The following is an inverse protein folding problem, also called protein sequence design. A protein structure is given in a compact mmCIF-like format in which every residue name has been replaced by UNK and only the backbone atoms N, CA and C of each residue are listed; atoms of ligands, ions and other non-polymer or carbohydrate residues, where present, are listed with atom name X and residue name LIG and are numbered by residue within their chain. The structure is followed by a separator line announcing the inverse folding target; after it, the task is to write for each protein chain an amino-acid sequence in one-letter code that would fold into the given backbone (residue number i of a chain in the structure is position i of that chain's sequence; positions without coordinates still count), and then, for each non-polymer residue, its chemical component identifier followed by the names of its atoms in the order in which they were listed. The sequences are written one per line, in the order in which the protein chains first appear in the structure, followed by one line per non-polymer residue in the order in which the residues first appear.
data_IF_596219133285
#
_entry.id   IF_596219133285
#
_cell.length_a   1.000
_cell.length_b   1.000
_cell.length_c   1.000
_cell.angle_alpha   90.00
_cell.angle_beta   90.00
_cell.angle_gamma   90.00
#
_symmetry.space_group_name_H-M   'P 1'
#
loop_
_entity.id
_entity.type
_entity.pdbx_description
1 polymer ?
#
# COMPACT_ATOMS: atom_id res chain seq x y z
N UNK A 1 -27.30 -18.45 -4.00
CA UNK A 1 -27.25 -17.72 -2.72
C UNK A 1 -25.61 -17.61 -3.09
N UNK A 2 -25.18 -17.87 -4.26
CA UNK A 2 -23.32 -17.33 -4.41
C UNK A 2 -23.65 -15.60 -3.66
N UNK A 3 -23.95 -15.00 -4.67
CA UNK A 3 -23.91 -13.42 -4.46
C UNK A 3 -24.38 -13.12 -3.04
N UNK A 4 -25.25 -13.27 -2.05
CA UNK A 4 -25.48 -13.49 -0.60
C UNK A 4 -24.00 -13.92 -0.04
N UNK A 5 -23.86 -14.89 -0.43
CA UNK A 5 -22.07 -15.32 0.21
C UNK A 5 -21.08 -14.34 0.24
N UNK A 6 -20.88 -13.84 -1.39
CA UNK A 6 -20.11 -13.22 -1.85
C UNK A 6 -20.53 -12.20 -0.80
N UNK A 7 -21.18 -11.30 -0.48
CA UNK A 7 -21.29 -9.91 0.24
C UNK A 7 -21.23 -10.01 1.60
N UNK A 8 -21.52 -11.22 2.08
CA UNK A 8 -21.19 -11.72 3.60
C UNK A 8 -19.89 -11.47 3.74
N UNK A 9 -18.97 -12.33 2.41
CA UNK A 9 -17.54 -12.33 3.12
C UNK A 9 -17.28 -10.81 2.36
N UNK A 10 -17.88 -10.01 1.72
CA UNK A 10 -17.20 -8.31 1.60
C UNK A 10 -17.27 -7.60 2.91
N UNK A 11 -18.67 -7.66 3.52
CA UNK A 11 -18.80 -7.34 4.92
C UNK A 11 -18.02 -7.75 5.79
N UNK A 12 -17.28 -8.70 6.05
CA UNK A 12 -16.75 -9.68 7.33
C UNK A 12 -15.05 -9.16 7.21
N UNK A 13 -14.33 -8.71 5.72
CA UNK A 13 -13.23 -8.38 5.59
C UNK A 13 -13.91 -6.65 5.90
N UNK A 14 -14.35 -6.30 5.25
CA UNK A 14 -14.50 -4.94 5.83
C UNK A 14 -14.57 -4.60 7.51
N UNK A 15 -15.59 -5.80 8.17
CA UNK A 15 -15.64 -5.34 9.57
C UNK A 15 -14.25 -5.57 10.16
N UNK A 16 -13.18 -6.76 9.93
CA UNK A 16 -12.06 -7.13 10.07
C UNK A 16 -11.50 -5.88 10.28
N UNK A 17 -11.22 -5.75 8.94
CA UNK A 17 -10.30 -3.97 8.97
C UNK A 17 -10.44 -2.75 9.47
N UNK A 18 -12.16 -2.82 10.14
CA UNK A 18 -12.12 -1.68 10.55
C UNK A 18 -11.70 -1.67 12.39
N UNK A 19 -11.69 -2.99 12.67
CA UNK A 19 -11.12 -3.44 13.74
C UNK A 19 -9.63 -3.65 14.10
N UNK A 20 -9.34 -3.65 13.00
CA UNK A 20 -7.47 -3.27 12.93
C UNK A 20 -7.40 -1.96 12.60
N UNK A 21 -8.28 -1.33 12.05
CA UNK A 21 -7.72 0.36 11.93
C UNK A 21 -8.02 0.47 13.29
N UNK A 22 -9.14 0.61 14.24
CA UNK A 22 -9.13 0.67 15.41
C UNK A 22 -8.32 0.82 16.50
N UNK A 23 -7.99 -0.49 16.80
CA UNK A 23 -6.78 -1.09 17.62
C UNK A 23 -5.47 -0.31 17.42
N UNK A 24 -4.56 -0.12 16.36
CA UNK A 24 -4.24 1.20 15.80
C UNK A 24 -3.99 2.30 16.08
N UNK A 25 -5.38 3.01 15.76
CA UNK A 25 -6.06 4.87 16.20
C UNK A 25 -5.56 4.72 17.79
N UNK A 26 -6.49 3.52 18.36
CA UNK A 26 -6.45 3.54 20.16
C UNK A 26 -5.67 3.67 20.61
N UNK A 27 -4.18 3.00 20.43
CA UNK A 27 -2.87 2.63 20.86
C UNK A 27 -3.03 1.65 21.31
N UNK A 28 -3.70 0.27 21.15
CA UNK A 28 -3.59 -1.11 21.52
C UNK A 28 -3.38 -1.93 21.28
N UNK A 29 -2.31 -1.36 19.94
CA UNK A 29 -1.49 -2.37 19.05
C UNK A 29 -0.34 -1.62 18.59
N UNK A 30 0.55 -1.71 19.67
CA UNK A 30 2.06 -0.76 19.37
C UNK A 30 2.61 -1.51 19.00
N UNK A 31 3.22 -1.05 17.64
CA UNK A 31 4.60 -1.43 16.70
C UNK A 31 5.41 -2.18 17.56
N UNK A 32 5.46 -3.62 17.04
CA UNK A 32 6.66 -4.41 17.22
C UNK A 32 8.03 -3.82 16.42
N UNK A 33 8.89 -2.92 16.87
CA UNK A 33 9.81 -2.16 15.67
C UNK A 33 11.37 -3.29 16.04
N UNK A 34 11.77 -4.26 14.87
CA UNK A 34 12.54 -4.78 14.16
C UNK A 34 13.53 -4.56 13.19
N UNK A 35 14.67 -5.30 13.15
CA UNK A 35 15.74 -5.18 11.82
C UNK A 35 15.00 -6.21 10.87
N UNK A 36 14.56 -5.66 9.67
CA UNK A 36 14.61 -6.54 8.96
C UNK A 36 14.73 -6.18 7.35
N UNK A 37 15.13 -6.91 6.24
CA UNK A 37 15.68 -6.73 5.00
C UNK A 37 14.28 -6.32 4.14
N UNK A 38 14.32 -5.05 4.35
CA UNK A 38 12.86 -4.57 3.50
C UNK A 38 12.65 -4.72 1.58
N UNK A 39 13.69 -4.94 1.44
CA UNK A 39 13.94 -6.05 -0.52
C UNK A 39 13.19 -7.66 -0.58
N UNK A 40 13.59 -8.40 0.30
CA UNK A 40 13.43 -9.44 1.40
C UNK A 40 11.38 -9.55 1.20
N UNK A 41 11.56 -8.38 2.28
CA UNK A 41 9.88 -8.56 2.35
C UNK A 41 8.77 -7.54 0.88
N UNK A 42 9.40 -6.75 0.11
CA UNK A 42 8.60 -6.25 -0.91
C UNK A 42 8.94 -7.22 -2.00
N UNK A 43 9.94 -8.31 -2.45
CA UNK A 43 9.89 -9.41 -3.52
C UNK A 43 8.98 -10.98 -2.62
N UNK A 44 8.98 -11.22 -1.20
CA UNK A 44 7.26 -11.63 -0.92
C UNK A 44 6.27 -11.43 -1.59
N UNK A 45 6.03 -10.13 -1.15
CA UNK A 45 4.74 -9.23 -1.48
C UNK A 45 4.29 -9.25 -2.82
N UNK A 46 5.31 -9.00 -3.60
CA UNK A 46 5.01 -8.93 -5.18
C UNK A 46 4.96 -10.39 -5.94
N UNK A 47 5.62 -11.47 -5.17
CA UNK A 47 5.20 -12.49 -5.54
C UNK A 47 3.96 -13.47 -5.41
N UNK A 48 3.82 -13.15 -3.81
CA UNK A 48 2.26 -13.62 -3.27
C UNK A 48 1.47 -12.37 -4.31
N UNK A 49 1.76 -11.72 -4.86
CA UNK A 49 0.67 -10.77 -5.76
C UNK A 49 0.69 -11.54 -6.91
N UNK A 50 1.69 -11.97 -7.95
CA UNK A 50 1.79 -11.93 -9.54
C UNK A 50 0.71 -13.04 -10.11
N UNK A 51 0.08 -13.88 -9.36
CA UNK A 51 -1.41 -14.84 -9.88
C UNK A 51 -1.77 -13.47 -10.56
N UNK A 52 -2.45 -12.80 -9.27
CA UNK A 52 -3.81 -11.68 -9.40
C UNK A 52 -3.57 -10.79 -10.30
N UNK A 53 -2.28 -10.23 -10.25
CA UNK A 53 -1.68 -9.11 -11.26
C UNK A 53 -1.58 -9.61 -12.84
N UNK A 54 -1.65 -11.50 -12.78
CA UNK A 54 -1.41 -11.86 -14.22
C UNK A 54 -2.94 -12.21 -14.81
N UNK A 55 -3.87 -12.25 -14.01
CA UNK A 55 -5.20 -12.30 -14.01
C UNK A 55 -5.89 -11.02 -14.95
N UNK A 56 -5.30 -10.04 -14.35
CA UNK A 56 -5.64 -8.99 -14.80
C UNK A 56 -5.05 -8.09 -15.70
N UNK A 57 -4.36 -9.01 -16.67
CA UNK A 57 -2.78 -8.92 -17.52
C UNK A 57 -2.30 -7.77 -17.17
N UNK A 58 -1.68 -8.02 -16.01
CA UNK A 58 -0.72 -6.72 -15.47
C UNK A 58 0.91 -7.76 -15.05
N UNK A 59 1.75 -6.59 -14.66
CA UNK A 59 2.75 -7.44 -14.36
C UNK A 59 3.52 -6.45 -13.07
N UNK A 60 3.97 -6.60 -11.96
CA UNK A 60 4.60 -5.83 -10.75
C UNK A 60 5.86 -6.58 -11.40
N UNK A 61 7.01 -4.78 -11.31
CA UNK A 61 8.58 -5.20 -11.75
C UNK A 61 9.03 -4.88 -10.25
N UNK A 62 9.70 -5.36 -9.82
CA UNK A 62 10.84 -5.10 -8.37
C UNK A 62 12.11 -5.19 -9.17
N UNK A 63 13.09 -4.03 -9.32
CA UNK A 63 14.18 -4.41 -9.98
C UNK A 63 15.67 -4.74 -8.83
N UNK A 64 14.91 -3.63 -7.43
CA UNK A 64 16.00 -3.90 -6.33
C UNK A 64 16.19 -4.94 -5.31
N UNK A 65 14.91 -6.55 -6.26
CA UNK A 65 15.10 -7.81 -5.09
C UNK A 65 16.75 -8.05 -4.65
N UNK A 66 17.58 -8.31 -5.11
CA UNK A 66 19.16 -8.93 -4.78
C UNK A 66 19.82 -7.96 -4.03
N UNK A 67 19.19 -6.60 -3.28
CA UNK A 67 19.69 -5.68 -2.62
C UNK A 67 19.44 -6.27 -1.28
N UNK A 68 20.50 -5.54 -0.28
CA UNK A 68 20.51 -5.99 0.86
C UNK A 68 20.17 -4.48 1.59
N UNK A 69 19.08 -4.58 2.09
CA UNK A 69 18.72 -2.75 2.33
C UNK A 69 17.65 -3.15 3.97
N UNK A 70 18.16 -2.69 5.06
CA UNK A 70 17.85 -2.99 6.09
C UNK A 70 17.39 -1.58 6.53
N UNK A 71 16.21 -2.26 7.37
CA UNK A 71 15.14 -1.02 8.14
C UNK A 71 14.89 -1.31 9.29
N UNK A 72 14.79 -0.48 10.66
CA UNK A 72 14.12 -0.62 11.72
C UNK A 72 12.63 -0.12 11.64
N UNK A 73 11.51 -1.27 11.75
CA UNK A 73 10.47 -1.09 11.58
C UNK A 73 9.78 -2.12 12.26
N UNK A 74 8.08 -2.48 12.10
CA UNK A 74 7.45 -3.14 12.31
C UNK A 74 7.46 -3.88 11.05
N UNK A 75 7.47 -5.17 10.66
CA UNK A 75 8.21 -6.18 9.30
C UNK A 75 6.24 -6.38 8.79
N UNK A 76 5.53 -6.74 9.62
CA UNK A 76 3.92 -7.43 9.41
C UNK A 76 3.25 -5.98 9.23
N UNK A 77 3.26 -5.09 9.72
CA UNK A 77 3.03 -3.65 9.40
C UNK A 77 3.08 -3.18 8.67
N UNK A 78 4.43 -3.65 8.21
CA UNK A 78 5.25 -2.82 6.63
C UNK A 78 4.78 -3.44 5.66
N UNK A 79 4.08 -4.83 5.87
CA UNK A 79 3.34 -5.89 4.93
C UNK A 79 2.85 -5.68 4.49
N UNK A 80 1.76 -4.53 5.57
CA UNK A 80 0.20 -4.48 5.46
C UNK A 80 0.05 -3.17 4.92
N UNK A 81 1.15 -2.32 4.65
CA UNK A 81 1.04 -1.17 4.06
C UNK A 81 1.28 -0.84 2.99
N UNK A 82 2.70 -2.25 2.07
CA UNK A 82 2.85 -2.61 1.09
C UNK A 82 1.61 -3.26 0.03
N UNK A 83 1.61 -4.30 0.68
CA UNK A 83 -0.25 -5.11 0.48
C UNK A 83 -1.50 -3.78 -0.18
N UNK A 84 -1.39 -3.29 0.74
CA UNK A 84 -2.43 -1.98 0.96
C UNK A 84 -2.15 -1.09 -0.21
N UNK A 85 -0.88 -0.82 -0.64
CA UNK A 85 -0.72 0.10 -2.05
C UNK A 85 -0.12 -0.85 -2.91
N UNK A 86 0.10 -2.05 -3.15
CA UNK A 86 0.08 -2.67 -4.49
C UNK A 86 -1.42 -3.31 -4.58
N UNK A 87 -2.42 -3.54 -3.79
CA UNK A 87 -3.62 -3.82 -4.28
C UNK A 87 -4.49 -3.09 -4.69
N UNK A 88 -4.12 -1.52 -4.35
CA UNK A 88 -4.42 -0.15 -5.14
C UNK A 88 -3.84 0.16 -6.16
N UNK A 89 -2.60 0.00 -6.60
CA UNK A 89 -2.02 -0.14 -7.77
C UNK A 89 -3.14 -1.02 -8.70
N UNK A 90 -2.83 -2.54 -8.42
CA UNK A 90 -3.77 -3.70 -9.40
C UNK A 90 -5.25 -3.27 -9.83
N UNK A 91 -5.71 -2.25 -8.60
CA UNK A 91 -6.61 -1.57 -9.18
C UNK A 91 -7.18 -0.27 -9.76
N UNK A 92 -5.92 0.90 -9.82
CA UNK A 92 -6.02 1.58 -10.65
C UNK A 92 -5.32 1.77 -11.39
N UNK A 93 -4.33 0.96 -11.63
CA UNK A 93 -3.42 0.46 -13.26
C UNK A 93 -4.39 0.86 -14.52
N UNK A 94 -3.85 1.63 -15.20
CA UNK A 94 -4.72 1.70 -16.80
C UNK A 94 -3.30 2.15 -17.72
N UNK A 95 -3.77 1.97 -18.94
CA UNK A 95 -3.12 2.53 -19.62
C UNK A 95 -1.80 1.69 -20.50
N UNK A 96 -0.82 1.69 -19.49
CA UNK A 96 0.23 0.53 -20.11
C UNK A 96 0.07 -0.26 -19.12
N UNK A 97 -0.41 -0.36 -18.24
CA UNK A 97 -0.59 -1.63 -17.15
C UNK A 97 1.02 -1.79 -16.25
N UNK A 98 1.24 -0.83 -16.07
CA UNK A 98 2.91 -0.94 -15.59
C UNK A 98 2.77 -0.58 -14.01
N UNK A 99 3.03 -1.45 -13.29
CA UNK A 99 3.36 -1.08 -11.80
C UNK A 99 4.78 -1.49 -11.21
N UNK A 100 5.62 -0.95 -10.69
CA UNK A 100 6.43 -0.76 -10.70
C UNK A 100 6.69 -0.65 -8.87
N UNK A 101 7.42 -1.14 -8.16
CA UNK A 101 8.03 -1.32 -6.94
C UNK A 101 9.39 -0.47 -7.20
N UNK A 102 9.91 0.33 -6.29
CA UNK A 102 11.60 0.51 -6.13
C UNK A 102 12.10 1.04 -4.44
N UNK A 103 13.08 0.38 -4.45
CA UNK A 103 13.72 0.98 -3.52
C UNK A 103 14.79 2.22 -3.68
N UNK A 104 14.80 3.42 -2.96
CA UNK A 104 15.86 3.89 -2.70
C UNK A 104 16.65 5.04 -1.45
N UNK A 105 17.88 4.91 -1.10
CA UNK A 105 18.47 4.92 -0.13
C UNK A 105 18.77 6.17 0.14
N UNK A 106 18.55 7.01 1.41
CA UNK A 106 18.87 8.70 1.21
C UNK A 106 20.13 8.83 1.69
N UNK A 107 20.98 9.73 0.86
CA UNK A 107 22.04 10.24 0.68
C UNK A 107 23.09 10.16 2.09
N UNK A 108 22.35 10.19 3.36
CA UNK A 108 22.94 9.95 4.54
C UNK A 108 23.32 8.72 4.91
N UNK A 109 22.23 7.96 4.12
CA UNK A 109 21.97 6.16 4.65
C UNK A 109 21.21 6.03 5.47
N UNK A 110 20.23 7.05 5.93
CA UNK A 110 19.40 7.28 7.30
C UNK A 110 18.34 6.34 6.85
N UNK A 111 17.97 6.64 5.96
CA UNK A 111 16.27 6.55 5.44
C UNK A 111 16.27 5.41 4.01
N UNK A 112 15.46 4.93 3.84
CA UNK A 112 14.66 3.83 2.70
C UNK A 112 13.58 4.48 2.42
N UNK A 113 13.31 4.73 1.12
CA UNK A 113 12.00 5.14 0.60
C UNK A 113 11.92 4.08 -0.63
N UNK A 114 10.62 3.45 0.07
CA UNK A 114 9.78 2.56 -0.48
C UNK A 114 8.68 3.28 -2.02
N UNK A 115 8.48 3.37 -2.98
CA UNK A 115 7.81 3.72 -4.00
C UNK A 115 6.97 2.84 -4.81
N UNK A 116 5.56 2.38 -4.63
CA UNK A 116 5.16 2.10 -5.36
C UNK A 116 4.36 2.51 -6.78
N UNK A 117 4.52 2.54 -7.94
CA UNK A 117 4.15 3.20 -8.87
C UNK A 117 2.94 2.44 -9.44
N UNK A 118 2.17 3.06 -10.20
CA UNK A 118 1.25 2.79 -11.25
C UNK A 118 0.94 3.56 -12.68
N UNK A 119 0.80 2.85 -13.44
CA UNK A 119 0.76 3.87 -14.71
C UNK A 119 -1.00 3.72 -14.50
N UNK A 120 -1.52 5.33 -15.29
CA UNK A 120 -3.13 5.35 -15.47
C UNK A 120 -3.43 7.15 -15.18
N UNK A 121 -4.49 7.40 -14.73
CA UNK A 121 -4.85 8.79 -14.45
C UNK A 121 -3.99 9.67 -13.13
N UNK A 122 -4.20 10.62 -12.90
CA UNK A 122 -3.64 11.29 -11.95
C UNK A 122 -4.81 11.64 -11.25
N UNK A 123 -4.71 11.48 -9.53
CA UNK A 123 -5.72 11.84 -8.65
C UNK A 123 -5.64 13.09 -8.70
N UNK A 124 -7.07 14.06 -8.39
CA UNK A 124 -7.11 15.53 -8.64
C UNK A 124 -6.63 16.00 -7.19
N UNK A 125 -6.63 17.24 -7.33
CA UNK A 125 -5.12 17.64 -6.19
C UNK A 125 -6.31 17.52 -5.28
N UNK A 126 -7.54 18.12 -5.45
CA UNK A 126 -8.76 18.23 -4.12
C UNK A 126 -8.46 16.76 -3.72
N UNK A 127 -8.37 15.64 -4.18
CA UNK A 127 -8.10 14.43 -3.51
C UNK A 127 -6.92 14.26 -3.05
N UNK A 128 -5.94 14.60 -2.76
CA UNK A 128 -4.78 14.09 -2.49
C UNK A 128 -4.45 13.89 -1.01
N UNK A 129 -5.30 15.25 -0.22
CA UNK A 129 -5.36 14.89 1.15
C UNK A 129 -6.78 14.18 1.61
N UNK A 130 -7.86 13.97 0.99
CA UNK A 130 -8.86 13.11 1.39
C UNK A 130 -8.77 11.68 1.34
N UNK A 131 -8.11 11.30 -0.19
CA UNK A 131 -7.53 9.66 -0.06
C UNK A 131 -7.25 9.26 1.19
N UNK A 132 -6.85 9.19 2.02
CA UNK A 132 -6.41 8.82 3.42
C UNK A 132 -7.59 8.92 4.60
N UNK A 133 -8.57 9.49 4.23
CA UNK A 133 -9.69 9.57 5.23
C UNK A 133 -10.50 8.32 4.83
N UNK A 134 -11.48 7.88 5.85
CA UNK A 134 -11.88 6.60 5.76
C UNK A 134 -13.36 6.40 5.04
N UNK A 135 -13.37 5.42 4.29
CA UNK A 135 -14.34 5.50 3.39
C UNK A 135 -14.56 6.11 2.23
N UNK A 136 -13.34 7.44 1.72
CA UNK A 136 -13.14 8.07 1.01
C UNK A 136 -12.91 7.18 -0.01
N UNK A 137 -13.97 7.60 -1.50
CA UNK A 137 -13.30 7.05 -2.89
C UNK A 137 -13.67 8.46 -3.14
N UNK A 138 -12.57 8.38 -4.84
CA UNK A 138 -12.65 9.24 -5.91
C UNK A 138 -14.16 9.17 -6.78
N UNK A 139 -14.87 10.12 -7.13
CA UNK A 139 -15.87 9.93 -8.17
C UNK A 139 -16.08 8.94 -8.54
N UNK A 140 -14.54 8.85 -9.32
CA UNK A 140 -14.79 7.52 -10.48
C UNK A 140 -14.32 6.17 -9.65
N UNK A 141 -14.10 5.89 -8.65
CA UNK A 141 -13.94 4.66 -7.82
C UNK A 141 -15.27 4.37 -6.89
N UNK A 142 -16.60 5.13 -7.17
CA UNK A 142 -17.86 4.74 -6.55
C UNK A 142 -18.51 4.26 -7.62
N UNK A 143 -17.87 3.30 -8.83
CA UNK A 143 -18.94 2.28 -9.73
C UNK A 143 -17.96 1.52 -9.09
N UNK A 144 -18.78 0.27 -8.81
CA UNK A 144 -18.85 -1.38 -8.56
C UNK A 144 -18.14 -2.10 -8.77
N UNK A 145 -17.10 -1.50 -10.31
CA UNK A 145 -16.13 -2.48 -10.75
C UNK A 145 -14.61 -2.53 -10.24
N UNK A 146 -14.46 -1.07 -8.93
CA UNK A 146 -13.08 -1.03 -8.49
C UNK A 146 -13.31 -1.11 -6.98
N UNK A 147 -13.27 -3.06 -6.92
CA UNK A 147 -13.61 -3.60 -5.25
C UNK A 147 -13.02 -3.18 -4.48
N UNK A 148 -12.52 -1.96 -3.86
CA UNK A 148 -11.76 -1.28 -2.83
C UNK A 148 -13.08 -0.49 -2.14
N UNK A 149 -13.12 -0.82 -0.20
CA UNK A 149 -13.79 -0.95 0.52
C UNK A 149 -13.44 0.95 1.11
N UNK A 150 -11.91 1.82 0.83
CA UNK A 150 -11.83 2.95 1.00
C UNK A 150 -11.39 2.94 2.30
N UNK A 151 -10.87 1.42 2.82
CA UNK A 151 -10.14 1.89 4.33
C UNK A 151 -8.64 1.69 4.14
N UNK A 152 -8.17 0.94 2.93
CA UNK A 152 -6.63 0.60 2.60
C UNK A 152 -5.88 1.65 2.85
N UNK A 153 -6.15 2.93 2.41
CA UNK A 153 -5.07 4.06 2.71
C UNK A 153 -5.24 4.72 4.11
N UNK A 154 -6.61 4.76 4.76
CA UNK A 154 -6.84 4.78 5.63
C UNK A 154 -5.73 3.78 7.03
N UNK A 155 -6.09 2.33 6.76
CA UNK A 155 -4.92 1.94 7.28
C UNK A 155 -3.34 2.54 7.42
N UNK A 156 -2.96 2.50 6.23
CA UNK A 156 -2.04 3.01 5.82
C UNK A 156 -1.11 3.98 6.78
N UNK A 157 -2.09 4.89 6.67
CA UNK A 157 -2.03 6.76 7.84
C UNK A 157 -1.90 5.82 9.03
N UNK A 158 -2.78 5.18 9.62
CA UNK A 158 -2.64 5.01 11.12
C UNK A 158 -1.47 4.32 11.25
N UNK A 159 -0.97 3.15 10.59
CA UNK A 159 0.49 2.25 10.46
C UNK A 159 1.65 3.53 10.12
N UNK A 160 1.60 4.28 9.57
CA UNK A 160 2.62 4.78 9.74
C UNK A 160 3.08 5.92 10.24
N UNK A 161 1.46 6.60 11.11
CA UNK A 161 1.60 7.54 12.08
C UNK A 161 2.06 6.70 13.40
N UNK A 162 1.73 6.07 13.26
CA UNK A 162 2.07 4.72 14.74
C UNK A 162 3.67 4.52 14.91
N UNK A 163 4.40 3.95 14.32
CA UNK A 163 5.51 4.30 13.32
C UNK A 163 6.66 5.34 13.63
N UNK A 164 5.60 6.48 13.58
CA UNK A 164 6.42 8.24 13.37
C UNK A 164 6.89 8.16 11.84
N UNK A 165 6.60 7.31 10.82
CA UNK A 165 7.60 7.21 9.83
C UNK A 165 6.37 8.36 8.60
N UNK A 166 7.32 8.59 8.07
CA UNK A 166 6.50 9.37 6.74
C UNK A 166 6.08 8.50 5.86
N UNK A 167 4.87 9.01 4.82
CA UNK A 167 4.28 8.75 3.68
C UNK A 167 3.46 9.34 2.90
N UNK A 168 3.51 9.22 2.07
CA UNK A 168 2.77 10.21 0.77
C UNK A 168 2.38 9.62 -0.43
N UNK A 169 1.40 10.29 -1.34
CA UNK A 169 1.47 10.22 -2.42
C UNK A 169 2.04 11.25 -3.73
N UNK A 170 1.90 11.03 -4.72
CA UNK A 170 2.27 11.90 -5.75
C UNK A 170 1.78 11.36 -7.33
N UNK A 171 1.21 12.49 -7.39
CA UNK A 171 1.61 12.41 -9.22
C UNK A 171 2.14 12.47 -10.13
N UNK A 172 2.47 11.42 -10.96
CA UNK A 172 3.62 11.97 -12.13
C UNK A 172 3.07 12.05 -13.29
N UNK A 173 3.80 12.38 -14.36
CA UNK A 173 3.39 12.27 -16.00
C UNK A 173 2.32 11.71 -16.04
N UNK A 174 2.62 10.31 -16.18
CA UNK A 174 1.48 8.70 -16.46
C UNK A 174 0.98 8.23 -15.32
N UNK A 175 1.07 8.25 -14.10
CA UNK A 175 0.69 7.74 -13.02
C UNK A 175 0.47 8.25 -11.72
N UNK A 176 0.50 7.49 -10.91
CA UNK A 176 1.01 8.08 -9.66
C UNK A 176 1.69 6.78 -8.73
N UNK A 177 2.65 7.86 -7.95
CA UNK A 177 3.13 6.95 -7.13
C UNK A 177 2.83 7.06 -5.21
N UNK A 178 3.06 6.15 -4.98
CA UNK A 178 2.40 5.86 -3.20
C UNK A 178 3.67 5.54 -3.00
N UNK A 179 4.59 6.38 -1.52
CA UNK A 179 5.94 6.10 -0.95
C UNK A 179 5.47 5.82 0.37
N UNK A 180 6.53 5.50 0.78
CA UNK A 180 6.91 5.62 2.68
C UNK A 180 8.36 5.53 2.61
N UNK A 181 8.55 5.87 4.11
CA UNK A 181 10.06 6.36 4.37
C UNK A 181 10.13 5.16 5.29
N UNK A 182 11.38 4.47 5.83
CA UNK A 182 11.56 3.54 6.85
C UNK A 182 13.27 4.14 7.21
N UNK A 183 13.28 4.38 8.47
CA UNK A 183 14.15 4.61 9.43
C UNK A 183 15.56 2.96 8.91
N UNK A 184 16.63 3.64 8.31
CA UNK A 184 17.71 2.76 8.72
C UNK A 184 18.50 2.25 10.16
N UNK A 185 18.39 3.03 10.75
CA UNK A 185 18.88 2.87 12.39
C UNK A 185 17.36 2.91 13.77
N UNK A 186 18.41 1.93 14.70
CA UNK A 186 17.23 2.56 15.50
C UNK A 186 17.36 3.59 16.81
#
# INVERSE_FOLDING_TARGET
CDVIMDEANKMNIMVKRLLTLNQIEFGNDEPEMERFNINELIASVVDANAIRAGQKNMSIVFDNRNEQNFVWADEYKTEEVLTNYISNALNHCDGKRAIEVRTEKSEDGGTITVTVYNSGKNIADEDLERIWEKFYKTDKARTREYGGNGIGLSIVKAIMDSMGQEYGVRNVSDGVEFWFNLDCKS
#
